data_IF_507841900265
#
_entry.id   IF_507841900265
#
_cell.length_a   1.000
_cell.length_b   1.000
_cell.length_c   1.000
_cell.angle_alpha   90.00
_cell.angle_beta   90.00
_cell.angle_gamma   90.00
#
_symmetry.space_group_name_H-M   'P 1'
#
loop_
_entity.id
_entity.type
_entity.pdbx_description
1 polymer ?
#
# COMPACT_ATOMS: atom_id res chain seq x y z
N UNK A 1 -32.95 10.95 19.97
CA UNK A 1 -31.61 10.55 19.88
C UNK A 1 -31.25 9.61 19.44
N UNK A 2 -30.36 9.06 18.49
CA UNK A 2 -30.29 8.46 17.35
C UNK A 2 -29.06 7.59 17.86
N UNK A 3 -28.39 6.55 18.86
CA UNK A 3 -27.72 6.05 19.23
C UNK A 3 -26.38 5.20 18.15
N UNK A 4 -26.55 5.86 17.15
CA UNK A 4 -25.55 5.71 15.68
C UNK A 4 -25.18 4.07 15.92
N UNK A 5 -25.95 3.26 16.07
CA UNK A 5 -26.38 1.69 16.01
C UNK A 5 -27.56 1.22 15.31
N UNK A 6 -27.01 0.24 14.44
CA UNK A 6 -27.60 0.00 12.95
C UNK A 6 -28.26 -1.02 13.77
N UNK A 7 -29.58 -1.85 13.80
CA UNK A 7 -30.48 -2.54 14.47
C UNK A 7 -31.71 -3.36 13.29
N UNK A 8 -32.47 -4.21 13.27
CA UNK A 8 -33.32 -5.27 12.76
C UNK A 8 -34.37 -3.22 12.98
N UNK A 9 -34.97 -3.63 11.32
CA UNK A 9 -35.62 -2.40 11.28
C UNK A 9 -35.63 -1.03 10.77
N UNK A 10 -34.08 -0.65 11.11
CA UNK A 10 -33.77 0.59 10.86
C UNK A 10 -33.11 0.69 9.27
N UNK A 11 -33.57 1.91 8.56
CA UNK A 11 -33.40 2.07 6.58
C UNK A 11 -32.46 2.93 6.47
N UNK A 12 -31.49 3.38 5.54
CA UNK A 12 -31.24 4.21 5.49
C UNK A 12 -30.06 4.04 4.69
N UNK A 13 -28.80 4.97 4.40
CA UNK A 13 -27.89 4.85 3.40
C UNK A 13 -26.69 3.91 4.65
N UNK A 14 -26.83 4.18 5.47
CA UNK A 14 -25.90 3.79 6.39
C UNK A 14 -26.46 2.54 6.88
N UNK A 15 -27.26 1.83 6.61
CA UNK A 15 -27.20 0.08 6.65
C UNK A 15 -26.99 -0.32 5.22
N UNK A 16 -27.48 0.66 4.07
CA UNK A 16 -27.14 0.15 2.57
C UNK A 16 -25.50 -0.18 2.69
N UNK A 17 -24.74 0.86 2.98
CA UNK A 17 -23.55 0.71 3.25
C UNK A 17 -22.95 -0.37 3.57
N UNK A 18 -23.37 -0.70 4.92
CA UNK A 18 -23.18 -2.39 5.88
C UNK A 18 -23.35 -3.41 5.20
N UNK A 19 -24.38 -3.61 4.49
CA UNK A 19 -25.40 -4.06 3.74
C UNK A 19 -24.07 -4.63 2.50
N UNK A 20 -23.39 -3.46 2.14
CA UNK A 20 -22.40 -3.31 0.80
C UNK A 20 -21.50 -4.02 1.21
N UNK A 21 -20.44 -3.96 3.00
CA UNK A 21 -19.31 -4.39 3.61
C UNK A 21 -19.69 -5.64 3.39
N UNK A 22 -20.48 -5.89 3.94
CA UNK A 22 -21.12 -7.41 4.23
C UNK A 22 -20.90 -7.87 2.50
N UNK A 23 -21.56 -8.00 1.95
CA UNK A 23 -21.34 -8.91 0.75
C UNK A 23 -20.02 -8.43 0.48
N UNK A 24 -19.19 -7.52 0.45
CA UNK A 24 -17.48 -7.32 0.02
C UNK A 24 -16.81 -9.03 0.53
N UNK A 25 -17.38 -9.11 1.90
CA UNK A 25 -16.62 -10.11 2.93
C UNK A 25 -17.00 -11.25 2.37
N UNK A 26 -18.36 -11.59 1.32
CA UNK A 26 -18.95 -13.11 0.47
C UNK A 26 -19.76 -13.73 2.15
N UNK A 27 -20.37 -12.63 2.96
CA UNK A 27 -20.87 -13.08 3.87
C UNK A 27 -22.26 -13.15 3.07
N UNK A 28 -23.42 -14.20 3.41
CA UNK A 28 -24.38 -14.46 2.69
C UNK A 28 -25.46 -14.74 3.54
N UNK A 29 -26.80 -14.02 3.23
CA UNK A 29 -27.75 -14.19 4.13
C UNK A 29 -28.24 -15.50 4.42
N UNK A 30 -29.66 -15.46 5.29
CA UNK A 30 -30.40 -16.62 5.89
C UNK A 30 -30.56 -17.32 5.00
N UNK A 31 -30.88 -17.42 3.90
CA UNK A 31 -31.04 -17.76 2.26
C UNK A 31 -30.00 -18.28 1.75
N UNK A 32 -28.93 -18.22 1.96
CA UNK A 32 -27.46 -18.97 1.59
C UNK A 32 -27.20 -17.83 0.33
N UNK A 33 -27.94 -16.74 0.05
CA UNK A 33 -27.38 -15.53 -1.19
C UNK A 33 -27.09 -14.77 -0.74
N UNK A 34 -26.12 -13.93 -1.52
CA UNK A 34 -25.38 -12.61 -1.11
C UNK A 34 -26.35 -11.61 -0.93
N UNK A 35 -26.27 -10.87 0.23
CA UNK A 35 -26.86 -9.68 0.54
C UNK A 35 -26.97 -8.76 -0.60
N UNK A 36 -28.18 -8.43 -0.59
CA UNK A 36 -28.40 -7.19 -1.70
C UNK A 36 -28.49 -5.70 -0.66
N UNK A 37 -27.72 -4.67 -0.96
CA UNK A 37 -27.75 -3.27 -0.37
C UNK A 37 -28.67 -2.47 -0.89
N UNK A 38 -30.31 -3.11 -0.58
CA UNK A 38 -31.43 -2.35 -0.76
C UNK A 38 -31.46 -1.19 0.41
N UNK A 39 -30.93 -0.89 1.82
CA UNK A 39 -30.80 0.05 2.37
C UNK A 39 -31.56 -0.77 3.67
N UNK A 40 -32.19 -1.83 3.70
CA UNK A 40 -33.17 -2.05 4.52
C UNK A 40 -32.22 -2.82 5.49
N UNK A 41 -33.05 -3.05 6.94
CA UNK A 41 -32.11 -3.99 7.80
C UNK A 41 -32.90 -5.09 7.96
N UNK A 42 -33.35 -5.46 7.57
CA UNK A 42 -34.01 -7.08 7.25
C UNK A 42 -33.44 -8.40 8.25
N UNK A 43 -33.89 -9.32 8.64
CA UNK A 43 -33.33 -10.51 9.01
C UNK A 43 -32.54 -11.40 8.39
N UNK A 44 -32.13 -10.86 7.15
CA UNK A 44 -31.12 -11.60 5.92
C UNK A 44 -30.37 -10.62 6.60
N UNK A 45 -30.02 -9.56 6.58
CA UNK A 45 -28.86 -8.79 6.96
C UNK A 45 -28.65 -8.64 8.33
N UNK A 46 -29.64 -8.89 9.39
CA UNK A 46 -29.11 -9.54 10.50
C UNK A 46 -28.14 -10.83 10.68
N UNK A 47 -28.57 -11.87 10.03
CA UNK A 47 -27.98 -13.12 9.96
C UNK A 47 -26.82 -13.28 9.90
N UNK A 48 -26.72 -12.64 8.42
CA UNK A 48 -25.32 -11.60 8.21
C UNK A 48 -24.43 -11.12 9.40
N UNK A 49 -24.48 -10.14 9.98
CA UNK A 49 -24.14 -9.51 11.46
C UNK A 49 -23.88 -10.63 11.98
N UNK A 50 -25.07 -11.24 13.11
CA UNK A 50 -24.17 -12.69 13.84
C UNK A 50 -23.38 -13.30 13.21
N UNK A 51 -23.33 -14.16 12.01
CA UNK A 51 -22.21 -14.66 11.30
C UNK A 51 -21.01 -13.66 11.14
N UNK A 52 -20.92 -12.52 11.16
CA UNK A 52 -19.71 -11.52 11.49
C UNK A 52 -19.05 -11.52 12.47
N UNK A 53 -19.81 -11.34 13.32
CA UNK A 53 -19.76 -11.29 14.98
C UNK A 53 -18.90 -12.28 15.68
N UNK A 54 -19.31 -13.67 14.90
CA UNK A 54 -19.83 -14.84 15.77
C UNK A 54 -17.99 -15.27 14.95
N UNK A 55 -17.73 -15.23 13.80
CA UNK A 55 -16.41 -15.11 13.11
C UNK A 55 -15.46 -14.30 13.89
N UNK A 56 -15.35 -13.07 14.43
CA UNK A 56 -14.78 -12.07 14.08
C UNK A 56 -14.62 -11.56 15.76
N UNK A 57 -15.18 -12.95 16.30
CA UNK A 57 -15.29 -13.11 18.59
C UNK A 57 -15.72 -11.88 19.08
N UNK A 58 -16.74 -11.21 18.24
CA UNK A 58 -17.78 -10.17 19.21
C UNK A 58 -18.92 -10.23 19.61
N UNK A 59 -19.98 -9.70 20.24
CA UNK A 59 -21.06 -9.68 20.84
C UNK A 59 -21.92 -10.16 19.53
N UNK A 60 -22.59 -11.32 19.81
CA UNK A 60 -23.52 -11.56 18.76
C UNK A 60 -25.16 -11.12 19.49
N UNK A 61 -25.33 -10.12 18.90
CA UNK A 61 -26.42 -9.49 19.40
C UNK A 61 -26.98 -8.98 17.99
N UNK A 62 -26.39 -9.33 16.55
CA UNK A 62 -26.98 -9.39 15.63
C UNK A 62 -27.34 -7.45 15.34
N UNK A 63 -26.71 -6.73 16.44
CA UNK A 63 -27.03 -5.79 15.91
C UNK A 63 -25.48 -4.54 15.98
N UNK A 64 -25.27 -3.83 15.28
CA UNK A 64 -24.38 -2.87 14.37
C UNK A 64 -23.94 -2.38 15.22
N UNK A 65 -23.16 -2.19 16.38
CA UNK A 65 -22.84 -1.19 16.72
C UNK A 65 -21.39 -0.68 16.87
N UNK A 66 -21.03 0.50 17.56
CA UNK A 66 -18.95 0.60 17.24
C UNK A 66 -18.18 -0.04 16.96
N UNK A 67 -18.32 -0.86 18.01
CA UNK A 67 -17.09 -2.18 18.02
C UNK A 67 -17.36 -3.26 16.84
N UNK A 68 -18.69 -3.34 15.90
CA UNK A 68 -18.95 -4.43 15.09
C UNK A 68 -18.78 -3.28 13.75
N UNK A 69 -19.15 -1.77 14.10
CA UNK A 69 -19.10 -1.10 12.63
C UNK A 69 -17.32 -1.22 12.02
N UNK A 70 -16.45 -0.78 13.41
CA UNK A 70 -14.94 -0.79 13.53
C UNK A 70 -14.36 -1.65 13.37
N UNK A 71 -14.85 -3.07 13.49
CA UNK A 71 -13.88 -4.74 12.84
C UNK A 71 -15.17 -4.85 11.55
N UNK A 72 -16.32 -4.58 11.20
CA UNK A 72 -16.33 -4.51 9.44
C UNK A 72 -15.86 -4.00 8.60
N UNK A 73 -15.50 -2.69 9.09
CA UNK A 73 -14.53 -1.15 8.31
C UNK A 73 -12.73 -1.96 7.88
N UNK A 74 -12.94 -2.97 9.47
CA UNK A 74 -11.66 -3.80 9.06
C UNK A 74 -11.30 -4.62 8.65
N UNK A 75 -12.09 -5.47 8.15
CA UNK A 75 -12.60 -6.74 7.36
C UNK A 75 -12.40 -6.48 6.33
N UNK A 76 -13.15 -5.18 5.44
CA UNK A 76 -13.37 -4.80 4.70
C UNK A 76 -12.16 -4.52 4.18
N UNK A 77 -11.44 -3.36 5.04
CA UNK A 77 -10.06 -2.66 4.46
C UNK A 77 -9.10 -4.18 4.24
N UNK A 78 -9.09 -5.35 4.76
CA UNK A 78 -8.68 -6.64 4.63
C UNK A 78 -9.08 -7.18 3.61
N UNK A 79 -9.98 -7.40 3.26
CA UNK A 79 -11.18 -8.40 2.29
C UNK A 79 -10.68 -7.46 0.78
N UNK A 80 -10.65 -6.01 0.68
CA UNK A 80 -10.50 -5.25 -0.24
C UNK A 80 -9.76 -4.93 -0.73
N UNK A 81 -9.12 -5.65 -1.87
CA UNK A 81 -7.69 -5.57 -2.60
C UNK A 81 -7.10 -4.23 -2.48
N UNK A 82 -6.52 -4.05 -1.60
CA UNK A 82 -6.45 -2.84 -1.23
C UNK A 82 -6.10 -1.65 -2.77
N UNK A 83 -7.47 -0.90 -2.14
CA UNK A 83 -7.82 0.51 -3.07
C UNK A 83 -9.51 0.89 -2.50
N UNK A 84 -9.03 2.43 -2.39
CA UNK A 84 -9.76 2.80 -1.70
C UNK A 84 -9.52 2.74 0.56
N UNK A 85 -8.41 3.40 0.62
CA UNK A 85 -8.78 4.41 2.08
C UNK A 85 -8.30 5.22 1.69
N UNK A 86 -9.69 6.50 2.44
CA UNK A 86 -9.80 7.42 2.80
C UNK A 86 -8.43 8.43 3.00
N UNK A 87 -7.93 8.86 2.01
CA UNK A 87 -7.03 9.66 3.01
C UNK A 87 -7.60 11.11 4.24
N UNK A 88 -7.04 10.04 5.31
CA UNK A 88 -7.19 11.13 6.64
C UNK A 88 -6.40 10.19 7.55
N UNK A 89 -5.40 10.33 7.95
CA UNK A 89 -4.77 9.76 9.04
C UNK A 89 -3.55 8.43 8.80
N UNK A 90 -2.49 8.40 7.89
CA UNK A 90 -0.98 7.79 7.94
C UNK A 90 -0.29 9.46 8.42
N UNK A 91 -0.49 9.40 10.23
CA UNK A 91 0.11 10.14 10.60
C UNK A 91 1.48 9.56 11.09
N UNK A 92 2.68 9.06 10.67
CA UNK A 92 4.16 9.25 10.71
C UNK A 92 4.82 8.43 9.17
N UNK A 93 5.47 9.35 8.74
CA UNK A 93 6.35 9.63 7.26
C UNK A 93 5.46 9.52 6.19
N UNK A 94 6.11 10.47 5.39
CA UNK A 94 5.13 10.68 4.01
C UNK A 94 5.35 9.11 3.15
N UNK A 95 4.46 8.75 2.18
CA UNK A 95 5.10 7.99 1.16
C UNK A 95 5.87 8.33 0.51
N UNK A 96 6.83 7.07 -0.21
CA UNK A 96 7.83 7.56 -1.62
C UNK A 96 6.90 8.35 -2.70
N UNK A 97 5.40 7.98 -2.89
CA UNK A 97 5.04 8.30 -4.01
C UNK A 97 4.46 9.88 -3.32
N UNK A 98 4.28 10.23 -1.78
CA UNK A 98 3.84 11.42 -1.54
C UNK A 98 5.01 12.93 -2.16
N UNK A 99 5.00 13.90 -2.58
CA UNK A 99 6.11 14.67 -3.30
C UNK A 99 6.69 15.29 -2.21
N UNK A 100 6.17 15.24 -1.06
CA UNK A 100 6.68 15.81 0.09
C UNK A 100 7.85 14.64 0.33
N UNK A 101 8.13 13.98 0.28
CA UNK A 101 9.37 13.07 0.70
C UNK A 101 10.60 12.84 -0.14
N UNK A 102 11.81 13.16 0.53
CA UNK A 102 12.64 13.59 0.26
C UNK A 102 12.98 13.00 -0.90
N UNK A 103 12.88 11.47 -1.47
CA UNK A 103 13.26 10.47 -2.43
C UNK A 103 12.30 10.49 -3.39
N UNK A 104 10.94 11.30 -3.06
CA UNK A 104 9.64 11.37 -4.41
C UNK A 104 10.73 11.61 -6.09
N UNK A 105 11.84 12.04 -6.36
CA UNK A 105 12.74 12.02 -7.28
C UNK A 105 13.09 10.84 -7.99
N UNK A 106 13.32 9.92 -6.99
CA UNK A 106 14.16 8.68 -7.70
C UNK A 106 12.68 8.06 -7.47
N UNK A 107 11.64 8.16 -7.23
CA UNK A 107 10.16 7.08 -6.82
C UNK A 107 9.69 7.89 -8.37
N UNK A 108 9.48 9.00 -8.59
CA UNK A 108 8.72 9.44 -9.81
C UNK A 108 9.16 9.46 -11.02
N UNK A 109 10.69 9.07 -10.89
CA UNK A 109 12.05 8.96 -12.30
C UNK A 109 11.82 7.18 -12.41
N UNK A 110 11.47 6.60 -11.62
CA UNK A 110 11.41 5.41 -11.85
C UNK A 110 9.92 4.69 -12.28
N UNK A 111 8.68 5.17 -11.72
CA UNK A 111 7.67 5.28 -12.31
C UNK A 111 7.21 5.86 -13.72
N UNK A 112 7.97 6.86 -13.78
CA UNK A 112 8.00 7.28 -15.62
C UNK A 112 8.74 6.27 -16.05
N UNK A 113 9.68 5.62 -15.99
CA UNK A 113 10.34 4.57 -17.02
C UNK A 113 9.77 3.31 -17.11
N UNK A 114 9.44 3.08 -15.88
CA UNK A 114 8.70 1.80 -15.93
C UNK A 114 6.94 2.12 -16.65
N UNK A 115 6.21 2.71 -16.64
CA UNK A 115 5.34 3.50 -17.77
C UNK A 115 5.71 3.80 -19.25
N UNK A 116 6.74 4.28 -19.45
CA UNK A 116 7.10 3.73 -20.56
C UNK A 116 7.60 2.77 -21.16
N UNK A 117 7.87 1.60 -20.39
CA UNK A 117 8.13 0.15 -20.90
C UNK A 117 6.92 -0.64 -20.85
N UNK A 118 5.70 0.03 -20.48
CA UNK A 118 4.46 -0.05 -20.31
C UNK A 118 3.99 -1.94 -20.71
N UNK A 119 3.52 -2.48 -21.52
CA UNK A 119 2.91 -4.15 -21.32
C UNK A 119 4.32 -4.78 -21.62
N UNK A 120 5.67 -3.91 -21.72
CA UNK A 120 7.18 -4.43 -22.13
C UNK A 120 7.53 -4.85 -20.73
N UNK A 121 7.32 -3.76 -19.70
CA UNK A 121 7.49 -4.47 -18.28
C UNK A 121 7.07 -5.55 -17.70
N UNK A 122 5.68 -5.76 -18.51
CA UNK A 122 5.40 -6.97 -17.89
C UNK A 122 4.52 -6.84 -16.40
N UNK A 123 3.47 -5.83 -15.63
CA UNK A 123 3.18 -5.60 -14.79
C UNK A 123 1.86 -5.93 -14.63
N UNK A 124 1.02 -6.36 -14.55
CA UNK A 124 -0.53 -6.88 -14.37
C UNK A 124 -1.73 -5.85 -14.08
N UNK A 125 -0.91 -4.47 -13.25
CA UNK A 125 -1.64 -3.39 -13.02
C UNK A 125 -0.60 -1.99 -12.77
N UNK A 126 -1.19 -0.86 -12.99
CA UNK A 126 -0.65 0.14 -11.82
C UNK A 126 0.00 0.12 -10.81
N UNK A 127 -1.44 -0.54 -9.82
CA UNK A 127 -0.45 -0.68 -8.64
C UNK A 127 0.87 -1.43 -8.37
N UNK A 128 1.19 -2.79 -9.63
CA UNK A 128 2.00 -3.34 -9.49
C UNK A 128 3.53 -2.86 -10.00
N UNK A 129 3.21 -1.41 -10.97
CA UNK A 129 4.27 -1.15 -11.22
C UNK A 129 4.68 0.25 -10.31
N UNK A 130 3.78 0.40 -9.29
CA UNK A 130 3.93 1.40 -8.06
C UNK A 130 5.09 0.87 -7.64
N UNK A 131 5.00 -0.54 -6.73
CA UNK A 131 5.44 -1.19 -6.20
C UNK A 131 6.56 -1.69 -6.82
N UNK A 132 6.57 -1.88 -7.90
CA UNK A 132 7.64 -1.86 -8.59
C UNK A 132 9.12 -0.65 -8.44
N UNK A 133 8.01 0.40 -8.61
CA UNK A 133 8.83 2.01 -8.97
C UNK A 133 9.40 1.67 -7.31
N UNK A 134 8.38 1.94 -6.43
CA UNK A 134 8.98 1.66 -4.98
C UNK A 134 10.49 1.19 -4.54
N UNK A 135 9.94 -0.20 -5.17
CA UNK A 135 11.15 -1.12 -4.53
C UNK A 135 12.78 -0.57 -5.41
N UNK A 136 12.40 0.10 -6.64
CA UNK A 136 13.31 0.08 -7.49
C UNK A 136 14.16 1.87 -7.16
N UNK A 137 13.43 2.76 -6.79
CA UNK A 137 13.44 3.68 -6.06
C UNK A 137 14.61 3.38 -4.20
N UNK A 138 14.36 2.42 -3.70
CA UNK A 138 14.82 1.80 -2.57
C UNK A 138 16.04 1.19 -2.67
N UNK A 139 15.99 0.41 -3.67
CA UNK A 139 17.71 -0.28 -4.44
C UNK A 139 18.80 0.60 -5.14
N UNK A 140 18.05 1.75 -5.97
CA UNK A 140 19.00 2.75 -6.64
C UNK A 140 19.46 3.69 -5.38
N UNK A 141 18.57 4.05 -4.09
CA UNK A 141 19.45 4.74 -2.78
C UNK A 141 20.62 3.72 -2.47
N UNK A 142 19.97 2.30 -2.06
CA UNK A 142 21.13 1.57 -1.45
C UNK A 142 22.68 1.53 -2.17
N UNK A 143 22.29 1.35 -3.64
CA UNK A 143 23.54 1.55 -4.40
C UNK A 143 23.99 2.39 -4.58
N UNK A 144 23.60 3.72 -3.97
CA UNK A 144 24.25 5.33 -4.04
C UNK A 144 23.55 6.57 -5.27
N UNK A 145 22.38 5.59 -6.61
CA UNK A 145 21.86 6.60 -7.27
C UNK A 145 21.15 7.81 -6.75
N UNK A 146 21.13 8.79 -6.87
CA UNK A 146 20.24 10.05 -6.78
C UNK A 146 19.39 10.53 -7.73
N UNK A 147 19.05 9.55 -9.47
CA UNK A 147 17.79 9.70 -9.86
C UNK A 147 17.62 8.00 -11.04
N UNK A 148 16.76 7.55 -11.44
CA UNK A 148 16.79 7.15 -12.50
C UNK A 148 16.60 7.96 -13.73
N UNK A 149 17.69 7.64 -14.12
CA UNK A 149 17.73 7.83 -16.43
C UNK A 149 16.42 7.28 -17.13
N UNK A 150 16.95 5.45 -16.59
CA UNK A 150 16.64 4.83 -17.66
C UNK A 150 16.33 3.47 -16.91
N UNK A 151 15.28 3.08 -17.29
CA UNK A 151 14.87 1.61 -16.53
C UNK A 151 14.84 0.68 -17.73
N UNK A 152 15.03 -0.99 -18.01
CA UNK A 152 15.73 -1.59 -19.09
C UNK A 152 15.06 -3.07 -18.50
N UNK A 153 14.17 -3.75 -19.33
CA UNK A 153 14.12 -5.24 -18.48
C UNK A 153 16.01 -6.41 -18.70
N UNK A 154 16.10 -7.25 -17.66
CA UNK A 154 16.85 -7.88 -17.77
C UNK A 154 17.55 -8.68 -18.87
N UNK A 155 18.21 -8.99 -19.31
CA UNK A 155 18.41 -10.19 -20.59
C UNK A 155 17.84 -11.32 -20.30
N UNK A 156 17.41 -11.81 -18.96
CA UNK A 156 16.82 -12.87 -18.27
C UNK A 156 15.55 -12.87 -18.63
N UNK A 157 14.83 -11.62 -18.76
CA UNK A 157 13.46 -10.78 -18.59
C UNK A 157 12.81 -11.34 -17.08
N UNK A 158 13.66 -11.88 -15.88
CA UNK A 158 13.56 -11.84 -14.78
C UNK A 158 13.02 -10.45 -13.67
N UNK A 159 14.09 -9.50 -14.18
CA UNK A 159 14.68 -8.45 -13.72
C UNK A 159 14.30 -7.43 -14.02
N UNK A 160 14.09 -6.39 -13.47
CA UNK A 160 14.69 -4.95 -13.90
C UNK A 160 16.20 -4.16 -13.35
N UNK A 161 16.48 -3.34 -15.10
CA UNK A 161 17.69 -2.49 -14.22
C UNK A 161 17.57 -1.30 -14.44
N UNK A 162 18.06 -0.30 -13.36
CA UNK A 162 17.60 0.75 -13.08
C UNK A 162 18.91 1.66 -13.45
N UNK A 163 19.13 2.56 -14.42
CA UNK A 163 20.47 3.59 -14.70
C UNK A 163 20.41 4.57 -14.60
N UNK A 164 21.34 5.37 -14.21
CA UNK A 164 21.39 6.82 -14.00
C UNK A 164 22.42 7.31 -14.60
N UNK A 165 22.40 7.81 -15.46
CA UNK A 165 23.17 8.68 -17.09
C UNK A 165 22.81 7.86 -17.96
N UNK A 166 23.28 8.49 -19.14
CA UNK A 166 23.26 7.84 -20.18
C UNK A 166 23.84 6.08 -20.55
N UNK A 167 22.57 5.62 -21.31
CA UNK A 167 23.32 4.13 -21.67
C UNK A 167 24.98 4.09 -22.12
N UNK A 168 24.96 4.98 -22.71
CA UNK A 168 26.38 4.98 -23.42
C UNK A 168 28.02 5.43 -22.49
N UNK A 169 27.13 5.86 -21.51
CA UNK A 169 28.42 6.34 -20.92
C UNK A 169 28.65 5.95 -19.76
N UNK A 170 30.32 5.80 -19.97
CA UNK A 170 31.15 4.50 -19.08
C UNK A 170 31.24 5.06 -17.08
N UNK A 171 30.83 5.60 -17.24
CA UNK A 171 30.50 6.35 -15.44
C UNK A 171 29.21 5.71 -15.54
N UNK A 172 28.27 5.19 -16.17
CA UNK A 172 26.54 5.22 -15.67
C UNK A 172 26.27 4.10 -14.66
N UNK A 173 25.89 4.76 -13.79
CA UNK A 173 25.55 3.46 -12.82
C UNK A 173 24.47 2.74 -12.90
N UNK A 174 24.23 1.79 -12.41
CA UNK A 174 23.21 0.67 -12.72
C UNK A 174 22.82 -0.04 -11.42
N UNK A 175 21.82 -0.24 -10.93
CA UNK A 175 21.09 -1.38 -10.15
C UNK A 175 19.95 -2.20 -10.59
N UNK A 176 20.16 -3.44 -10.28
CA UNK A 176 19.59 -4.37 -10.20
C UNK A 176 18.27 -4.82 -9.36
N UNK A 177 16.97 -4.60 -9.81
CA UNK A 177 15.94 -5.09 -9.10
C UNK A 177 15.48 -6.51 -9.90
N UNK A 178 14.64 -7.51 -8.61
CA UNK A 178 13.91 -8.71 -8.86
C UNK A 178 12.77 -8.25 -9.30
N UNK A 179 11.95 -8.57 -10.36
CA UNK A 179 10.93 -7.40 -10.84
C UNK A 179 9.52 -8.76 -9.87
N UNK A 180 9.84 -9.53 -9.62
CA UNK A 180 8.98 -10.72 -8.77
C UNK A 180 8.99 -9.87 -7.40
N UNK A 181 9.67 -9.81 -6.59
CA UNK A 181 10.30 -9.60 -5.41
C UNK A 181 9.59 -8.08 -5.33
N UNK A 182 10.05 -6.94 -6.33
CA UNK A 182 9.16 -6.17 -6.76
C UNK A 182 8.54 -5.93 -6.39
N UNK A 183 7.12 -6.67 -7.35
CA UNK A 183 5.58 -6.76 -7.01
C UNK A 183 5.16 -7.18 -6.04
N UNK A 184 5.85 -8.28 -5.16
CA UNK A 184 5.54 -8.74 -3.95
C UNK A 184 5.23 -8.06 -2.78
N UNK A 185 6.80 -7.06 -2.69
CA UNK A 185 6.49 -6.03 -1.88
C UNK A 185 5.38 -4.39 -1.62
N UNK A 186 5.04 -4.08 -0.84
CA UNK A 186 4.02 -3.37 -0.97
C UNK A 186 4.90 -2.23 -0.77
N UNK A 187 4.45 -0.96 -1.37
CA UNK A 187 5.01 0.75 -1.46
C UNK A 187 5.40 0.90 -0.04
N UNK A 188 4.42 0.96 1.00
CA UNK A 188 4.57 1.24 2.29
C UNK A 188 6.07 0.47 3.23
N UNK A 189 6.41 -1.07 2.51
CA UNK A 189 7.57 -1.43 3.22
C UNK A 189 8.60 -0.64 2.43
N UNK A 190 8.86 -0.56 1.38
CA UNK A 190 9.52 0.22 0.67
C UNK A 190 9.84 1.35 0.74
N UNK A 191 8.94 2.10 1.67
CA UNK A 191 8.87 3.48 1.83
C UNK A 191 9.72 3.71 3.44
N UNK A 192 8.90 2.83 4.07
CA UNK A 192 9.77 2.88 5.99
C UNK A 192 11.11 2.53 5.38
N UNK A 193 11.63 1.05 4.70
CA UNK A 193 13.08 1.22 3.78
C UNK A 193 13.99 1.84 3.95
N UNK A 194 13.14 2.68 3.03
CA UNK A 194 14.19 3.97 2.46
C UNK A 194 13.94 4.92 3.60
N UNK A 195 13.05 5.17 4.52
CA UNK A 195 13.27 6.16 5.48
C UNK A 195 14.80 6.07 6.54
N UNK A 196 14.59 4.22 6.67
CA UNK A 196 15.74 3.63 7.54
C UNK A 196 16.84 4.35 7.06
N UNK A 197 17.06 4.01 5.28
CA UNK A 197 18.59 4.15 4.71
C UNK A 197 18.77 5.62 4.96
N UNK A 198 18.05 6.47 4.53
CA UNK A 198 18.20 8.13 4.61
C UNK A 198 18.43 8.23 6.30
N UNK A 199 18.15 7.94 7.07
CA UNK A 199 18.35 7.95 8.76
C UNK A 199 19.78 7.55 9.28
N UNK A 200 19.96 6.42 8.46
CA UNK A 200 21.35 5.96 8.60
C UNK A 200 22.20 6.37 7.83
N UNK A 201 22.17 6.71 6.34
CA UNK A 201 23.25 7.90 5.62
C UNK A 201 23.41 9.25 6.66
N UNK A 202 22.32 9.74 7.28
CA UNK A 202 22.70 11.05 8.03
C UNK A 202 23.21 10.77 8.98
N UNK A 203 23.18 9.75 10.05
CA UNK A 203 23.77 9.18 11.17
C UNK A 203 25.44 9.20 11.05
N UNK A 204 25.41 8.43 9.16
CA UNK A 204 26.91 8.32 9.26
C UNK A 204 27.55 9.51 9.42
N UNK A 205 27.07 10.16 8.01
CA UNK A 205 28.02 11.69 7.61
C UNK A 205 28.07 12.07 9.35
N UNK A 206 27.03 12.23 9.82
CA UNK A 206 27.29 13.27 11.08
C UNK A 206 28.47 12.81 11.94
N UNK A 207 28.83 11.36 11.90
CA UNK A 207 30.15 10.63 12.72
C UNK A 207 31.06 11.38 12.15
N UNK A 208 31.17 11.21 11.29
CA UNK A 208 32.45 11.28 10.28
C UNK A 208 32.43 12.66 10.16
N UNK A 209 31.72 13.75 10.07
CA UNK A 209 31.89 15.30 10.22
C UNK A 209 32.49 15.56 11.65
N UNK A 210 32.19 14.87 12.34
CA UNK A 210 32.58 14.64 13.77
C UNK A 210 34.09 14.21 14.89
N UNK A 211 34.91 13.26 13.53
CA UNK A 211 36.07 13.18 13.86
C UNK A 211 37.02 14.63 13.47
N UNK A 212 37.45 15.12 14.49
CA UNK A 212 38.73 16.27 14.38
C UNK A 212 39.55 15.33 14.11
N UNK A 213 40.36 15.57 12.87
CA UNK A 213 41.65 15.38 12.74
C UNK A 213 42.65 15.29 13.95
N UNK A 214 42.41 13.64 14.46
CA UNK A 214 44.02 13.72 15.42
C UNK A 214 44.63 13.06 14.64
N UNK A 215 45.73 13.34 14.11
CA UNK A 215 47.16 13.36 13.97
C UNK A 215 48.11 14.16 12.74
N UNK A 216 48.60 15.24 13.48
CA UNK A 216 50.00 15.33 12.48
C UNK A 216 50.39 16.27 14.04
N UNK A 217 51.22 16.10 14.27
CA UNK A 217 51.96 16.22 15.23
C UNK A 217 53.37 16.51 14.60
#
# INVERSE_FOLDING_TARGET
MADGKLEQGEHGDAVKQMQGQLTQLCLTGRDGKPLHPDGDFGPNTRHAVEQFQREHGLQVDGVVGRNTRAALDRAVAQHAPAQAVPAQQAVAAPLLSDPSHPQHALYSGSVRELEKLGERAGFANRQALEQAAGQMAFEAKVSGLERIDHVVPSKDGCGLIGVQGELNDPAMRRVYVDREQAQVQSLQESTRQMTEEVQRQAQTQQVESREPVAMSR
#
